data_IF_568015780735
#
_entry.id   IF_568015780735
#
_cell.length_a   1.000
_cell.length_b   1.000
_cell.length_c   1.000
_cell.angle_alpha   90.00
_cell.angle_beta   90.00
_cell.angle_gamma   90.00
#
_symmetry.space_group_name_H-M   'P 1'
#
loop_
_entity.id
_entity.type
_entity.pdbx_description
1 polymer ?
#
# COMPACT_ATOMS: atom_id res chain seq x y z
N UNK A 1 -7.88 -9.69 24.10
CA UNK A 1 -7.39 -9.53 25.53
C UNK A 1 -7.05 -8.61 25.94
N UNK A 2 -5.78 -7.81 25.11
CA UNK A 2 -4.90 -7.05 25.26
C UNK A 2 -5.68 -5.83 25.46
N UNK A 3 -6.67 -5.28 24.51
CA UNK A 3 -7.41 -4.11 24.67
C UNK A 3 -8.33 -3.80 25.47
N UNK A 4 -8.56 -4.75 26.23
CA UNK A 4 -9.78 -4.61 27.07
C UNK A 4 -9.20 -4.32 28.16
N UNK A 5 -7.61 -4.31 28.40
CA UNK A 5 -6.66 -4.17 29.82
C UNK A 5 -6.55 -2.54 29.36
N UNK A 6 -6.11 -2.20 28.47
CA UNK A 6 -5.94 -0.94 27.60
C UNK A 6 -7.19 0.02 28.23
N UNK A 7 -8.13 -0.25 27.93
CA UNK A 7 -9.20 0.49 27.59
C UNK A 7 -9.71 0.75 29.10
N UNK A 8 -9.73 -0.19 30.55
CA UNK A 8 -9.61 0.00 31.63
C UNK A 8 -8.86 1.05 32.05
N UNK A 9 -7.49 0.62 31.68
CA UNK A 9 -6.34 1.56 32.11
C UNK A 9 -6.59 3.13 31.20
N UNK A 10 -7.41 3.59 30.21
CA UNK A 10 -7.75 4.51 29.65
C UNK A 10 -9.01 4.88 30.41
N UNK A 11 -9.62 4.67 31.06
CA UNK A 11 -10.83 4.75 32.25
C UNK A 11 -10.49 5.17 33.59
N UNK A 12 -9.57 4.56 34.06
CA UNK A 12 -8.37 5.06 35.00
C UNK A 12 -8.07 6.50 34.83
N UNK A 13 -7.15 6.56 33.51
CA UNK A 13 -6.80 8.12 33.50
C UNK A 13 -7.25 9.21 33.09
N UNK A 14 -8.66 8.94 32.54
CA UNK A 14 -9.59 9.96 32.24
C UNK A 14 -10.42 10.37 33.66
N UNK A 15 -10.50 9.28 34.70
CA UNK A 15 -10.93 9.47 35.76
C UNK A 15 -9.90 10.27 36.83
N UNK A 16 -8.51 10.10 36.56
CA UNK A 16 -7.47 10.98 37.01
C UNK A 16 -7.66 12.63 36.63
N UNK A 17 -8.23 13.15 35.32
CA UNK A 17 -8.86 13.77 34.85
C UNK A 17 -7.63 14.03 33.67
N UNK A 18 -6.89 13.44 33.06
CA UNK A 18 -6.01 13.62 31.48
C UNK A 18 -7.02 13.82 30.20
N UNK A 19 -6.21 14.48 29.42
CA UNK A 19 -6.96 14.42 27.89
C UNK A 19 -6.46 13.62 27.19
N UNK A 20 -7.31 13.13 26.17
CA UNK A 20 -7.28 12.28 24.86
C UNK A 20 -6.05 12.20 24.77
N UNK A 21 -5.14 13.44 24.02
CA UNK A 21 -3.72 13.00 23.71
C UNK A 21 -2.80 12.78 24.18
N UNK A 22 -3.13 12.96 26.04
CA UNK A 22 -1.79 12.54 27.11
C UNK A 22 -2.03 11.11 27.22
N UNK A 23 -3.24 10.40 27.29
CA UNK A 23 -3.66 8.73 27.37
C UNK A 23 -3.06 8.06 26.00
N UNK A 24 -3.49 8.69 25.38
CA UNK A 24 -2.71 8.26 23.41
C UNK A 24 -1.67 7.86 23.91
N UNK A 25 -0.84 9.14 24.28
CA UNK A 25 0.65 8.69 24.55
C UNK A 25 0.69 8.06 25.31
N UNK A 26 0.51 7.58 26.58
CA UNK A 26 1.50 7.05 27.91
C UNK A 26 0.63 5.53 27.47
N UNK A 27 -0.55 5.44 26.68
CA UNK A 27 -0.63 4.08 26.18
C UNK A 27 -0.38 3.49 25.36
N UNK A 28 0.40 4.37 24.35
CA UNK A 28 0.81 4.04 22.96
C UNK A 28 -0.10 3.22 22.07
N UNK A 29 -1.38 4.31 21.81
CA UNK A 29 -3.04 3.83 20.89
C UNK A 29 -2.86 5.10 20.16
N UNK A 30 -3.49 4.60 19.29
CA UNK A 30 -3.91 5.58 18.26
C UNK A 30 -5.07 6.63 19.00
N UNK A 31 -4.70 7.87 18.53
CA UNK A 31 -5.54 8.90 19.16
C UNK A 31 -7.15 9.16 18.89
N UNK A 32 -7.13 8.07 18.07
CA UNK A 32 -8.89 7.54 17.30
C UNK A 32 -9.29 6.88 18.39
N UNK A 33 -8.96 6.04 18.65
CA UNK A 33 -9.12 4.72 19.62
C UNK A 33 -9.39 5.44 21.07
N UNK A 34 -8.52 6.39 21.57
CA UNK A 34 -8.88 6.83 22.89
C UNK A 34 -9.64 7.90 22.71
N UNK A 35 -10.22 8.79 21.78
CA UNK A 35 -11.17 9.15 21.90
C UNK A 35 -12.61 8.45 21.58
N UNK A 36 -12.70 7.67 21.11
CA UNK A 36 -13.94 6.43 21.48
C UNK A 36 -14.13 6.42 22.83
N UNK A 37 -12.96 5.88 23.42
CA UNK A 37 -12.92 5.47 25.03
C UNK A 37 -13.50 6.82 25.66
N UNK A 38 -13.08 7.72 25.77
CA UNK A 38 -13.36 9.01 26.52
C UNK A 38 -14.63 9.15 26.23
N UNK A 39 -15.57 9.31 25.01
CA UNK A 39 -16.81 9.25 24.70
C UNK A 39 -17.87 8.12 25.24
N UNK A 40 -17.30 6.86 25.36
CA UNK A 40 -18.04 6.06 25.81
C UNK A 40 -17.69 6.23 27.83
N UNK A 41 -16.45 7.12 27.91
CA UNK A 41 -16.20 7.23 29.84
C UNK A 41 -17.06 8.01 30.19
N UNK A 42 -17.22 9.15 29.11
CA UNK A 42 -18.29 10.40 29.52
C UNK A 42 -19.48 9.90 29.74
N UNK A 43 -20.03 9.16 28.69
CA UNK A 43 -21.40 8.58 29.13
C UNK A 43 -21.60 7.65 30.40
N UNK A 44 -20.68 6.94 30.50
CA UNK A 44 -21.06 6.29 31.59
C UNK A 44 -21.00 7.10 33.08
N UNK A 45 -20.27 7.99 33.00
CA UNK A 45 -20.07 8.70 34.40
C UNK A 45 -21.38 10.16 34.41
N UNK A 46 -21.81 10.26 32.61
CA UNK A 46 -23.00 11.13 33.00
C UNK A 46 -24.24 10.17 33.23
N UNK A 47 -24.62 9.14 33.32
CA UNK A 47 -25.44 7.88 33.80
C UNK A 47 -25.24 8.38 35.22
N UNK A 48 -24.07 7.80 35.92
CA UNK A 48 -24.33 8.01 37.26
C UNK A 48 -24.19 8.80 37.96
N UNK A 49 -24.71 9.97 37.67
CA UNK A 49 -25.16 11.29 37.88
C UNK A 49 -26.39 11.51 37.54
N UNK A 50 -27.39 10.46 37.20
CA UNK A 50 -28.63 10.76 36.78
C UNK A 50 -29.50 10.13 37.91
N UNK A 51 -30.34 11.07 38.82
CA UNK A 51 -30.99 10.39 39.87
C UNK A 51 -32.55 10.15 39.12
N UNK A 52 -32.62 8.82 38.26
CA UNK A 52 -33.42 8.20 37.82
C UNK A 52 -33.98 7.33 38.05
N UNK A 53 -35.29 6.73 38.20
CA UNK A 53 -35.71 4.95 38.34
C UNK A 53 -34.63 4.27 38.00
N UNK A 54 -34.16 3.31 38.85
CA UNK A 54 -33.05 2.29 38.44
C UNK A 54 -33.34 1.54 37.25
N UNK A 55 -34.25 1.27 37.17
CA UNK A 55 -35.08 0.22 35.74
C UNK A 55 -34.61 1.11 34.52
N UNK A 56 -35.19 2.28 35.01
CA UNK A 56 -34.72 3.63 33.52
C UNK A 56 -33.91 3.62 33.18
N UNK A 57 -32.73 3.43 34.10
CA UNK A 57 -31.17 3.62 34.13
C UNK A 57 -30.54 2.63 33.80
N UNK A 58 -30.83 1.21 34.04
CA UNK A 58 -30.39 0.41 33.34
C UNK A 58 -30.94 0.03 32.46
N UNK A 59 -31.87 0.11 31.66
CA UNK A 59 -32.34 0.09 30.64
C UNK A 59 -31.51 1.25 29.17
N UNK A 60 -31.31 2.32 29.72
CA UNK A 60 -30.21 3.21 29.15
C UNK A 60 -29.22 2.73 29.25
N UNK A 61 -28.50 2.34 30.15
CA UNK A 61 -27.27 1.59 30.07
C UNK A 61 -26.97 0.39 29.41
N UNK A 62 -28.01 -0.74 28.97
CA UNK A 62 -28.21 -1.35 28.17
C UNK A 62 -28.06 -1.03 26.82
N UNK A 63 -28.78 -0.59 26.09
CA UNK A 63 -28.81 0.60 25.05
C UNK A 63 -27.60 0.94 24.40
N UNK A 64 -27.07 2.33 25.45
CA UNK A 64 -25.60 2.49 25.56
C UNK A 64 -24.32 1.61 24.89
N UNK A 65 -24.58 0.57 26.00
CA UNK A 65 -23.23 -0.70 25.44
C UNK A 65 -23.96 -1.27 24.23
N UNK A 66 -25.14 -1.36 24.11
CA UNK A 66 -25.20 -1.88 22.72
C UNK A 66 -24.56 -1.06 21.69
N UNK A 67 -25.29 0.17 21.41
CA UNK A 67 -24.89 1.28 20.79
C UNK A 67 -23.33 1.26 20.24
N UNK A 68 -22.40 1.45 21.63
CA UNK A 68 -21.17 1.93 21.91
C UNK A 68 -20.04 0.27 21.11
N UNK A 69 -21.14 -0.94 21.32
CA UNK A 69 -20.60 -2.36 20.55
C UNK A 69 -20.62 -1.84 19.19
N UNK A 70 -21.92 -1.26 18.59
CA UNK A 70 -22.19 -1.16 17.11
C UNK A 70 -20.87 -0.23 16.91
N UNK A 71 -20.75 0.78 17.00
CA UNK A 71 -19.84 1.46 17.08
C UNK A 71 -18.37 1.14 16.88
N UNK A 72 -18.09 0.22 17.76
CA UNK A 72 -17.02 -0.48 17.70
C UNK A 72 -16.74 -1.52 16.16
N UNK A 73 -17.90 -2.58 16.46
CA UNK A 73 -17.93 -3.18 15.02
C UNK A 73 -17.54 -2.20 13.67
N UNK A 74 -18.34 -1.25 13.88
CA UNK A 74 -18.32 -0.56 12.26
C UNK A 74 -16.82 0.21 12.38
N UNK A 75 -15.78 1.04 13.21
CA UNK A 75 -15.09 1.63 12.85
C UNK A 75 -13.76 0.21 12.93
N UNK A 76 -14.17 -1.04 13.43
CA UNK A 76 -13.04 -2.07 13.52
C UNK A 76 -13.74 -2.49 12.01
N UNK A 77 -14.76 -2.39 11.43
CA UNK A 77 -14.62 -2.57 9.76
C UNK A 77 -14.36 -1.69 9.07
N UNK A 78 -14.34 -0.25 8.99
CA UNK A 78 -13.66 0.99 8.36
C UNK A 78 -12.39 0.89 8.69
N UNK A 79 -11.78 0.25 9.89
CA UNK A 79 -10.30 0.50 9.28
C UNK A 79 -9.77 -1.04 8.96
N UNK A 80 -10.32 -2.24 9.15
CA UNK A 80 -10.41 -3.23 7.97
C UNK A 80 -10.15 -3.38 6.35
N UNK A 81 -11.39 -2.24 5.97
CA UNK A 81 -11.81 -1.86 4.65
C UNK A 81 -10.64 -1.20 3.77
N UNK A 82 -9.83 0.02 5.13
CA UNK A 82 -8.61 0.58 4.76
C UNK A 82 -7.62 0.08 4.39
N UNK A 83 -7.51 -0.81 5.05
CA UNK A 83 -5.67 -1.71 5.51
C UNK A 83 -6.41 -2.91 4.04
N UNK A 84 -7.82 -3.05 3.94
CA UNK A 84 -7.35 -4.24 2.29
C UNK A 84 -7.56 -3.33 1.38
N UNK A 85 -7.94 -2.06 1.31
CA UNK A 85 -8.21 -0.76 0.11
C UNK A 85 -6.52 -0.21 0.23
N UNK A 86 -5.64 0.26 0.81
CA UNK A 86 -3.94 -0.23 0.93
C UNK A 86 -3.25 -1.35 0.33
N UNK A 87 -3.87 -2.39 0.84
CA UNK A 87 -3.36 -3.62 0.26
C UNK A 87 -3.54 -3.83 -0.79
N UNK A 88 -4.56 -3.46 -1.63
CA UNK A 88 -5.08 -3.59 -2.75
C UNK A 88 -4.32 -2.27 -4.25
N UNK A 89 -4.10 -1.13 -3.46
CA UNK A 89 -3.36 -0.66 -3.97
C UNK A 89 -1.73 -0.72 -4.00
N UNK A 90 -1.45 -1.28 -3.13
CA UNK A 90 0.39 -1.78 -3.33
C UNK A 90 0.30 -3.12 -4.15
N UNK A 91 -0.75 -3.65 -4.07
CA UNK A 91 -0.78 -5.34 -5.09
C UNK A 91 -0.74 -4.65 -6.62
N UNK A 92 -1.85 -3.40 -7.38
CA UNK A 92 -2.08 -3.14 -8.27
C UNK A 92 -0.55 -2.81 -9.08
N UNK A 93 -0.17 -2.07 -8.00
CA UNK A 93 1.49 -1.25 -8.71
C UNK A 93 2.39 -2.07 -8.71
N UNK A 94 2.73 -3.53 -7.75
CA UNK A 94 3.42 -4.16 -7.77
C UNK A 94 3.41 -4.99 -9.24
N UNK A 95 1.52 -5.49 -9.79
CA UNK A 95 1.49 -5.83 -10.81
C UNK A 95 1.76 -4.76 -11.93
N UNK A 96 1.61 -4.12 -11.81
CA UNK A 96 2.12 -3.12 -13.50
C UNK A 96 3.58 -2.98 -13.38
N UNK A 97 4.95 -3.27 -12.27
CA UNK A 97 5.99 -3.33 -12.45
C UNK A 97 6.03 -4.80 -12.87
N UNK A 98 5.85 -5.74 -12.94
CA UNK A 98 5.76 -7.25 -13.18
C UNK A 98 5.64 -7.31 -15.06
N UNK A 99 4.28 -6.18 -14.88
CA UNK A 99 3.93 -6.15 -16.59
C UNK A 99 5.13 -5.69 -17.58
N UNK A 100 5.59 -4.15 -17.04
CA UNK A 100 6.48 -3.52 -17.82
C UNK A 100 8.21 -3.91 -17.71
N UNK A 101 8.12 -5.18 -16.76
CA UNK A 101 9.59 -6.06 -17.05
C UNK A 101 9.26 -7.43 -17.78
N UNK A 102 7.96 -7.71 -17.60
CA UNK A 102 7.61 -8.75 -18.83
C UNK A 102 7.97 -8.14 -20.05
N UNK A 103 7.03 -7.04 -20.54
CA UNK A 103 7.50 -6.34 -21.30
C UNK A 103 8.27 -6.26 -21.72
N UNK A 104 9.37 -6.10 -20.76
CA UNK A 104 11.11 -5.30 -21.62
C UNK A 104 11.66 -6.76 -21.69
N UNK A 105 11.80 -7.62 -20.91
CA UNK A 105 12.35 -9.05 -21.28
C UNK A 105 11.75 -9.60 -22.59
N UNK A 106 10.34 -9.45 -23.31
CA UNK A 106 10.08 -9.99 -24.32
C UNK A 106 10.55 -8.80 -25.81
N UNK A 107 10.86 -7.70 -25.31
CA UNK A 107 10.54 -7.00 -26.41
C UNK A 107 12.13 -6.23 -26.07
N UNK A 108 13.38 -6.59 -25.12
CA UNK A 108 14.78 -5.94 -25.54
C UNK A 108 15.51 -6.76 -26.52
N UNK A 109 15.72 -7.73 -26.53
CA UNK A 109 16.77 -8.74 -27.03
C UNK A 109 15.83 -9.11 -28.54
N UNK A 110 16.61 -9.09 -29.82
CA UNK A 110 15.86 -9.18 -31.12
C UNK A 110 15.23 -8.11 -31.34
N UNK A 111 15.01 -7.03 -30.96
CA UNK A 111 13.98 -6.21 -31.24
C UNK A 111 14.85 -4.28 -31.28
N UNK A 112 14.38 -2.99 -31.96
CA UNK A 112 14.40 -1.84 -32.25
C UNK A 112 13.53 -1.16 -31.54
N UNK A 113 13.65 -0.52 -30.61
CA UNK A 113 13.10 0.76 -30.22
C UNK A 113 13.53 1.87 -30.65
N UNK A 114 12.58 3.36 -30.43
CA UNK A 114 12.88 4.58 -31.09
C UNK A 114 12.99 5.31 -29.93
N UNK A 115 14.20 6.20 -29.44
CA UNK A 115 14.36 7.14 -29.02
C UNK A 115 13.43 7.17 -27.58
N UNK A 116 12.11 7.97 -28.84
CA UNK A 116 11.01 8.69 -28.01
C UNK A 116 10.67 7.19 -27.26
N UNK A 117 10.31 5.85 -27.44
CA UNK A 117 9.84 4.93 -26.42
C UNK A 117 10.42 4.43 -25.88
N UNK A 118 12.27 4.02 -26.09
CA UNK A 118 12.93 4.06 -24.64
C UNK A 118 12.50 5.01 -23.40
N UNK A 119 12.12 6.74 -23.71
CA UNK A 119 12.30 7.74 -23.31
C UNK A 119 10.82 7.57 -22.68
N UNK A 120 10.26 6.80 -23.00
CA UNK A 120 8.46 7.26 -22.27
C UNK A 120 8.84 5.76 -21.04
N UNK A 121 9.03 4.73 -21.82
CA UNK A 121 9.44 3.75 -20.93
C UNK A 121 10.36 3.91 -19.58
N UNK A 122 11.33 4.44 -19.45
CA UNK A 122 12.38 4.94 -18.63
C UNK A 122 10.93 6.36 -17.90
N UNK A 123 10.29 7.21 -17.82
CA UNK A 123 9.16 7.54 -17.66
C UNK A 123 8.16 7.35 -16.67
N UNK A 124 7.79 5.85 -17.17
CA UNK A 124 7.18 5.47 -16.62
C UNK A 124 7.35 4.57 -15.55
N UNK A 125 8.87 3.82 -15.88
CA UNK A 125 9.24 3.32 -14.77
C UNK A 125 9.48 4.09 -13.58
N UNK A 126 9.96 5.10 -13.34
CA UNK A 126 10.44 6.46 -12.35
C UNK A 126 8.62 6.81 -11.79
N UNK A 127 7.83 7.17 -12.58
CA UNK A 127 6.41 7.32 -12.09
C UNK A 127 5.95 6.22 -11.31
N UNK A 128 6.22 5.25 -11.64
CA UNK A 128 5.51 4.02 -10.92
C UNK A 128 6.34 3.38 -9.17
N UNK A 129 7.90 4.02 -9.41
CA UNK A 129 8.77 4.22 -8.75
C UNK A 129 8.29 4.96 -7.50
N UNK A 130 8.28 6.05 -7.92
CA UNK A 130 7.50 7.57 -7.08
C UNK A 130 6.05 7.14 -6.41
N UNK A 131 5.02 6.23 -7.36
CA UNK A 131 4.13 5.78 -6.49
C UNK A 131 4.39 4.88 -5.61
N UNK A 132 5.05 3.83 -5.61
CA UNK A 132 5.24 2.91 -4.63
C UNK A 132 6.45 3.05 -3.38
N UNK A 133 6.98 4.35 -3.47
CA UNK A 133 7.45 5.15 -2.52
C UNK A 133 6.84 5.85 -1.72
N UNK A 134 5.99 6.11 -2.09
CA UNK A 134 4.39 7.02 -1.41
C UNK A 134 3.92 5.49 -0.58
N UNK A 135 3.34 5.07 -1.09
CA UNK A 135 2.49 4.02 -0.71
C UNK A 135 3.18 3.04 0.53
N UNK A 136 4.63 2.80 0.39
CA UNK A 136 5.50 2.20 1.64
C UNK A 136 5.81 2.86 2.38
N UNK A 137 5.97 4.13 2.65
CA UNK A 137 5.88 5.31 3.32
C UNK A 137 7.32 5.51 3.57
N UNK A 138 8.62 4.95 2.71
CA UNK A 138 9.76 5.13 2.18
C UNK A 138 10.58 4.45 3.51
N UNK A 139 9.70 2.79 3.82
CA UNK A 139 9.81 2.41 5.19
C UNK A 139 11.21 1.42 4.39
N UNK A 140 12.56 1.64 4.84
CA UNK A 140 13.79 0.66 4.38
C UNK A 140 13.40 -0.68 4.58
N UNK A 141 12.64 -1.35 5.07
CA UNK A 141 12.75 -2.61 5.77
C UNK A 141 11.89 -3.06 4.73
N UNK A 142 10.48 -2.67 4.10
CA UNK A 142 9.91 -3.03 3.03
C UNK A 142 10.52 -2.95 1.89
N UNK A 143 11.28 -1.74 1.58
CA UNK A 143 12.05 -2.15 0.11
C UNK A 143 13.17 -3.15 0.32
N UNK A 144 13.98 -3.17 1.19
CA UNK A 144 14.59 -4.30 1.24
C UNK A 144 14.28 -5.41 0.69
N UNK A 145 13.31 -5.76 1.76
CA UNK A 145 11.85 -6.82 0.87
C UNK A 145 11.42 -7.23 -0.56
N UNK A 146 11.75 -5.95 -1.08
CA UNK A 146 10.91 -5.76 -1.58
C UNK A 146 12.19 -6.04 -3.46
N UNK A 147 13.22 -6.03 -3.22
CA UNK A 147 14.82 -6.81 -4.00
C UNK A 147 14.31 -6.52 -5.08
N UNK A 148 13.30 -6.31 -6.24
CA UNK A 148 12.72 -5.40 -7.31
C UNK A 148 13.24 -4.10 -7.24
N UNK A 149 13.10 -3.71 -5.70
CA UNK A 149 13.32 -1.92 -5.87
C UNK A 149 14.67 -1.38 -6.06
N UNK A 150 15.65 -2.11 -5.70
CA UNK A 150 16.77 -1.84 -5.77
C UNK A 150 17.33 -1.97 -7.72
N UNK A 151 16.60 -2.88 -8.26
CA UNK A 151 16.72 -3.71 -9.18
C UNK A 151 16.38 -2.75 -10.29
N UNK A 152 15.04 -1.97 -9.89
CA UNK A 152 14.02 -1.34 -10.84
C UNK A 152 14.78 0.21 -10.65
N UNK A 153 15.76 0.87 -9.81
CA UNK A 153 16.37 1.64 -10.11
C UNK A 153 17.91 1.46 -11.37
N UNK A 154 18.27 0.25 -11.02
CA UNK A 154 19.59 -0.10 -11.63
C UNK A 154 19.05 -0.22 -12.91
N UNK A 155 18.23 -0.61 -13.38
CA UNK A 155 17.38 -1.05 -15.14
C UNK A 155 17.19 0.39 -15.50
N UNK A 156 16.29 1.96 -14.36
CA UNK A 156 16.67 2.90 -15.24
C UNK A 156 17.83 3.62 -15.39
N UNK A 157 18.53 3.40 -14.80
CA UNK A 157 20.38 3.84 -14.81
C UNK A 157 20.69 3.28 -15.89
N UNK A 158 20.23 2.43 -16.16
CA UNK A 158 20.87 1.73 -17.29
C UNK A 158 20.08 2.18 -18.69
N UNK A 159 18.98 2.07 -18.44
CA UNK A 159 18.43 2.44 -19.72
C UNK A 159 18.25 4.40 -19.80
N UNK A 160 19.02 5.03 -18.86
CA UNK A 160 18.93 6.09 -19.10
C UNK A 160 20.94 6.33 -19.56
N UNK A 161 21.88 5.32 -19.31
CA UNK A 161 23.24 5.89 -20.02
C UNK A 161 22.84 5.28 -21.39
N UNK A 162 22.13 4.61 -21.92
CA UNK A 162 21.74 4.27 -22.97
C UNK A 162 21.16 5.27 -23.95
N UNK A 163 20.33 6.09 -23.53
CA UNK A 163 20.25 7.44 -23.91
C UNK A 163 20.82 8.66 -24.23
N UNK A 164 21.83 8.80 -23.05
CA UNK A 164 22.36 9.96 -22.79
C UNK A 164 23.24 10.30 -24.39
N UNK A 165 23.76 9.31 -25.05
CA UNK A 165 24.51 9.75 -26.10
C UNK A 165 23.53 9.48 -27.21
N UNK A 166 22.67 9.25 -27.56
CA UNK A 166 21.72 9.27 -28.24
C UNK A 166 20.88 10.65 -28.90
N UNK A 167 20.17 10.93 -30.30
CA UNK A 167 19.59 11.50 -30.89
C UNK A 167 17.60 11.15 -30.84
N UNK A 168 16.94 11.97 -31.02
CA UNK A 168 15.42 11.73 -30.39
C UNK A 168 15.29 10.53 -32.28
N UNK A 169 16.02 10.84 -33.04
CA UNK A 169 15.99 10.00 -34.38
C UNK A 169 16.59 8.76 -34.72
N UNK A 170 17.18 8.67 -33.39
CA UNK A 170 18.04 6.97 -33.00
C UNK A 170 17.04 5.87 -32.78
N UNK A 171 17.26 4.98 -33.58
CA UNK A 171 17.01 3.80 -33.19
C UNK A 171 18.31 2.73 -31.92
N UNK A 172 17.57 3.12 -30.81
CA UNK A 172 17.96 2.11 -30.08
C UNK A 172 17.97 -0.01 -29.82
N UNK A 173 19.24 -0.29 -29.69
CA UNK A 173 19.27 -1.94 -29.97
C UNK A 173 19.05 -2.30 -28.17
N UNK A 174 18.91 -2.85 -27.43
CA UNK A 174 19.48 -3.72 -26.43
C UNK A 174 20.24 -4.84 -26.55
N UNK A 175 21.63 -4.70 -26.13
CA UNK A 175 22.81 -5.41 -26.17
C UNK A 175 22.75 -6.16 -24.79
N UNK A 176 21.29 -6.32 -24.04
CA UNK A 176 21.60 -6.72 -22.78
C UNK A 176 22.33 -8.38 -22.62
N UNK A 177 23.45 -8.63 -21.81
CA UNK A 177 24.32 -9.46 -21.50
C UNK A 177 23.40 -11.01 -20.51
N UNK A 178 24.45 -11.84 -20.55
CA UNK A 178 23.58 -12.56 -20.23
C UNK A 178 23.12 -12.33 -18.77
N UNK A 179 23.98 -11.72 -17.68
CA UNK A 179 23.80 -11.14 -16.82
C UNK A 179 22.24 -10.03 -16.68
N UNK A 180 22.21 -9.38 -17.81
CA UNK A 180 20.96 -8.29 -17.99
C UNK A 180 19.81 -9.53 -18.19
N UNK A 181 20.11 -10.42 -19.06
CA UNK A 181 18.99 -11.43 -19.48
C UNK A 181 18.35 -12.42 -17.77
N UNK A 182 19.70 -12.34 -17.40
CA UNK A 182 19.24 -13.73 -15.95
C UNK A 182 18.64 -12.79 -14.95
N UNK A 183 19.10 -11.23 -15.22
CA UNK A 183 18.42 -9.97 -13.93
C UNK A 183 17.33 -10.13 -14.15
N UNK A 184 16.65 -9.90 -15.45
CA UNK A 184 15.37 -9.75 -15.89
C UNK A 184 14.43 -11.52 -15.80
N UNK A 185 14.91 -12.38 -15.84
CA UNK A 185 14.51 -13.99 -15.38
C UNK A 185 14.49 -13.82 -13.74
N UNK A 186 15.42 -13.74 -12.90
CA UNK A 186 15.16 -13.50 -11.27
C UNK A 186 14.39 -12.40 -10.91
N UNK A 187 14.24 -11.40 -11.36
CA UNK A 187 13.19 -10.34 -11.00
C UNK A 187 11.80 -10.93 -11.72
N UNK A 188 11.57 -11.80 -12.38
CA UNK A 188 10.54 -12.26 -12.33
C UNK A 188 10.12 -13.79 -11.83
N UNK A 189 11.18 -14.15 -11.05
CA UNK A 189 10.86 -15.22 -10.65
C UNK A 189 10.78 -15.16 -8.99
N UNK A 190 10.48 -14.48 -8.38
CA UNK A 190 10.02 -14.25 -6.92
C UNK A 190 8.63 -14.63 -6.76
N UNK A 191 8.64 -15.90 -5.71
CA UNK A 191 7.62 -16.75 -5.36
C UNK A 191 6.62 -15.33 -4.92
N UNK A 192 6.90 -14.62 -3.82
CA UNK A 192 6.17 -13.52 -3.23
C UNK A 192 5.36 -13.01 -4.31
N UNK A 193 5.61 -13.10 -5.87
CA UNK A 193 4.65 -12.49 -6.79
C UNK A 193 3.45 -13.56 -7.77
N UNK A 194 3.72 -14.45 -7.06
CA UNK A 194 2.51 -15.63 -7.76
C UNK A 194 1.41 -16.26 -6.52
N UNK A 195 2.48 -16.48 -5.19
CA UNK A 195 1.48 -16.84 -4.22
C UNK A 195 0.12 -16.24 -3.70
N UNK A 196 -0.27 -15.07 -3.81
CA UNK A 196 -0.29 -14.08 -3.20
C UNK A 196 -1.97 -13.14 -5.03
N UNK A 197 -2.19 -13.84 -5.95
CA UNK A 197 -1.81 -13.05 -7.29
C UNK A 197 -3.00 -14.28 -7.99
N UNK A 198 -4.01 -15.19 -6.99
CA UNK A 198 -4.86 -15.60 -7.90
C UNK A 198 -6.51 -14.87 -8.36
N UNK A 199 -6.50 -13.59 -8.16
CA UNK A 199 -7.56 -12.59 -7.86
C UNK A 199 -7.67 -11.58 -9.45
N UNK A 200 -6.49 -11.06 -10.26
CA UNK A 200 -7.01 -10.32 -11.41
C UNK A 200 -6.46 -10.66 -12.63
N UNK A 201 -7.12 -11.79 -13.34
CA UNK A 201 -6.98 -11.88 -14.07
C UNK A 201 -7.45 -10.80 -15.23
N UNK A 202 -8.39 -10.14 -15.10
CA UNK A 202 -9.14 -9.20 -15.83
C UNK A 202 -8.35 -7.63 -16.24
N UNK A 203 -8.02 -7.31 -14.93
CA UNK A 203 -6.86 -6.16 -15.28
C UNK A 203 -5.29 -6.54 -15.63
N UNK A 204 -4.82 -7.76 -15.85
CA UNK A 204 -3.69 -8.23 -16.88
C UNK A 204 -4.10 -8.15 -18.04
N UNK A 205 -5.19 -8.56 -18.48
CA UNK A 205 -5.66 -8.38 -19.85
C UNK A 205 -5.72 -6.92 -20.57
N UNK A 206 -6.34 -6.22 -19.85
CA UNK A 206 -6.39 -4.31 -19.53
C UNK A 206 -5.54 -4.39 -20.19
N UNK A 207 -4.25 -4.52 -18.97
CA UNK A 207 -2.94 -3.58 -19.28
C UNK A 207 -1.61 -3.88 -20.53
N UNK A 208 -2.06 -5.34 -20.93
CA UNK A 208 -1.19 -5.72 -21.99
C UNK A 208 -1.64 -4.97 -22.99
N UNK A 209 -2.79 -5.29 -23.53
CA UNK A 209 -3.63 -4.66 -24.82
C UNK A 209 -3.01 -2.82 -24.35
N UNK A 210 -2.56 -1.80 -23.44
CA UNK A 210 -2.41 -0.66 -23.22
C UNK A 210 -0.98 -0.53 -23.35
N UNK A 211 -0.07 -1.56 -23.10
CA UNK A 211 1.16 -1.30 -23.74
C UNK A 211 1.60 -1.48 -25.34
N UNK A 212 0.78 -2.43 -25.83
CA UNK A 212 0.78 -2.80 -27.25
C UNK A 212 0.88 -1.97 -28.05
N UNK A 213 -0.31 -0.86 -27.83
CA UNK A 213 -0.99 -0.08 -28.02
C UNK A 213 0.53 1.48 -27.94
N UNK A 214 1.21 1.61 -27.05
CA UNK A 214 2.27 2.57 -26.57
C UNK A 214 3.39 2.52 -26.68
N UNK A 215 3.61 1.17 -27.10
CA UNK A 215 5.17 0.67 -27.27
C UNK A 215 4.71 -0.13 -28.72
N UNK A 216 5.51 -0.21 -29.29
CA UNK A 216 5.67 -1.17 -30.56
C UNK A 216 7.04 -1.12 -31.01
N UNK A 217 7.83 -1.97 -30.12
CA UNK A 217 9.42 -2.47 -30.80
C UNK A 217 9.25 -3.37 -32.08
N UNK A 218 10.19 -2.64 -33.09
CA UNK A 218 9.86 -3.70 -34.20
C UNK A 218 11.49 -4.70 -34.17
N UNK A 219 10.60 -6.03 -34.25
CA UNK A 219 12.03 -7.36 -34.31
C UNK A 219 12.54 -7.22 -35.48
N UNK A 220 13.68 -7.93 -35.40
CA UNK A 220 14.52 -7.50 -36.17
C UNK A 220 14.96 -8.89 -37.37
#
# INVERSE_FOLDING_TARGET
MKDLQLKKKAFELFEEGMDIKSVSIQLKTDQTVVTLWNEEYNIQEGLVGLNGDPDQVEELLGAIKEFNELKREEHDLYHQEKEEAQLKEKRSKLMLFKKLFTFMKNHCQGFKWSYGEVILFIKKQKTLQEQVEVICGHDPQEFEKLFIWNRIVGLVEHLEQLVINKEERDTIKFNFDENDVLYLQESLQIEDFDDEIEVEIEEEQALNALLEEEFSPKKY
#
